data_IF_656929517893
#
_entry.id   IF_656929517893
#
_cell.length_a   1.000
_cell.length_b   1.000
_cell.length_c   1.000
_cell.angle_alpha   90.00
_cell.angle_beta   90.00
_cell.angle_gamma   90.00
#
_symmetry.space_group_name_H-M   'P 1'
#
loop_
_entity.id
_entity.type
_entity.pdbx_description
1 polymer ?
#
# COMPACT_ATOMS: atom_id res chain seq x y z
N UNK A 1 -13.33 20.64 -8.63
CA UNK A 1 -11.76 19.98 -7.89
C UNK A 1 -11.08 19.80 -8.87
N UNK A 2 -9.82 19.56 -8.93
CA UNK A 2 -9.10 19.79 -9.77
C UNK A 2 -8.98 18.14 -10.02
N UNK A 3 -8.95 17.66 -11.65
CA UNK A 3 -8.73 16.39 -12.29
C UNK A 3 -7.77 15.69 -11.60
N UNK A 4 -7.62 14.17 -11.07
CA UNK A 4 -6.47 13.76 -10.05
C UNK A 4 -6.30 12.76 -11.29
N UNK A 5 -4.83 12.98 -11.14
CA UNK A 5 -4.22 12.69 -12.55
C UNK A 5 -3.85 10.84 -11.70
N UNK A 6 -3.87 9.67 -12.07
CA UNK A 6 -3.66 8.72 -11.85
C UNK A 6 -3.15 7.47 -12.89
N UNK A 7 -2.63 7.71 -13.98
CA UNK A 7 -2.30 7.68 -14.94
C UNK A 7 -3.61 6.28 -16.01
N UNK A 8 -4.40 6.20 -15.58
CA UNK A 8 -5.46 5.94 -16.13
C UNK A 8 -6.11 4.20 -15.40
N UNK A 9 -5.28 4.55 -14.03
CA UNK A 9 -5.25 3.18 -13.07
C UNK A 9 -6.34 3.09 -12.39
N UNK A 10 -7.51 2.14 -11.63
CA UNK A 10 -8.25 2.14 -11.49
C UNK A 10 -8.64 2.62 -9.94
N UNK A 11 -9.19 3.55 -9.03
CA UNK A 11 -9.14 3.64 -7.81
C UNK A 11 -8.07 4.96 -7.59
N UNK A 12 -8.36 5.60 -6.36
CA UNK A 12 -7.62 7.21 -5.69
C UNK A 12 -7.32 6.55 -4.95
N UNK A 13 -6.69 7.96 -4.04
CA UNK A 13 -6.21 7.69 -2.56
C UNK A 13 -7.10 6.97 -1.66
N UNK A 14 -7.12 6.12 -0.92
CA UNK A 14 -7.80 5.15 0.13
C UNK A 14 -8.69 3.92 -0.49
N UNK A 15 -8.17 3.44 -1.84
CA UNK A 15 -8.79 2.31 -2.44
C UNK A 15 -7.59 1.34 -2.56
N UNK A 16 -7.60 -0.05 -2.34
CA UNK A 16 -7.10 -0.97 -2.88
C UNK A 16 -6.73 -1.24 -3.76
N UNK A 17 -7.47 -0.62 -4.73
CA UNK A 17 -7.17 -0.64 -6.07
C UNK A 17 -5.38 0.05 -6.78
N UNK A 18 -5.07 -0.17 -7.72
CA UNK A 18 -3.61 0.12 -8.23
C UNK A 18 -3.84 1.70 -7.77
N UNK A 19 -4.07 2.72 -8.78
CA UNK A 19 -4.53 3.83 -8.50
C UNK A 19 -4.89 4.56 -7.17
N UNK A 20 -5.24 3.55 -5.88
CA UNK A 20 -4.97 4.22 -4.79
C UNK A 20 -3.49 3.57 -4.17
N UNK A 21 -2.65 2.87 -4.54
CA UNK A 21 -1.27 2.34 -3.78
C UNK A 21 -0.06 2.62 -4.84
N UNK A 22 -0.38 2.62 -5.97
CA UNK A 22 0.71 2.40 -6.99
C UNK A 22 1.30 4.15 -7.02
N UNK A 23 2.73 4.41 -6.59
CA UNK A 23 2.66 5.52 -6.66
C UNK A 23 4.52 5.70 -7.19
N UNK A 24 4.90 7.00 -8.01
CA UNK A 24 6.03 7.83 -8.60
C UNK A 24 7.20 7.44 -7.45
N UNK A 25 7.95 6.26 -7.42
CA UNK A 25 9.17 6.64 -6.72
C UNK A 25 10.64 6.62 -7.71
N UNK A 26 11.03 7.48 -7.00
CA UNK A 26 12.74 7.13 -7.90
C UNK A 26 13.72 7.74 -6.95
N UNK A 27 14.98 6.74 -7.65
CA UNK A 27 16.31 6.35 -7.01
C UNK A 27 17.27 7.29 -7.52
N UNK A 28 18.24 8.01 -7.01
CA UNK A 28 19.59 8.93 -7.69
C UNK A 28 20.67 8.36 -6.59
N UNK A 29 21.63 8.07 -7.33
CA UNK A 29 23.12 7.87 -6.50
C UNK A 29 24.20 8.00 -7.41
N UNK A 30 24.60 9.35 -7.61
CA UNK A 30 25.55 9.26 -9.00
C UNK A 30 26.84 8.84 -8.73
N UNK A 31 27.38 7.81 -9.84
CA UNK A 31 28.52 7.28 -9.45
C UNK A 31 28.30 5.88 -9.52
N UNK A 32 27.04 5.36 -8.97
CA UNK A 32 26.97 3.63 -8.99
C UNK A 32 26.08 3.32 -9.84
N UNK A 33 24.98 3.65 -10.43
CA UNK A 33 24.58 3.45 -11.49
C UNK A 33 24.41 4.59 -12.75
N UNK A 34 23.92 3.86 -13.89
CA UNK A 34 23.08 4.57 -14.95
C UNK A 34 22.13 5.63 -14.72
N UNK A 35 21.93 6.90 -15.18
CA UNK A 35 20.78 7.37 -14.99
C UNK A 35 19.80 6.58 -15.98
N UNK A 36 18.43 7.03 -16.16
CA UNK A 36 17.31 6.99 -17.50
C UNK A 36 17.23 5.71 -17.25
N UNK A 37 16.89 4.41 -16.32
CA UNK A 37 15.91 3.54 -16.35
C UNK A 37 15.32 3.29 -15.37
N UNK A 38 14.10 2.02 -15.68
CA UNK A 38 12.98 1.55 -15.02
C UNK A 38 13.33 0.60 -14.96
N UNK A 39 12.67 0.18 -13.46
CA UNK A 39 13.14 -1.24 -13.11
C UNK A 39 11.56 -2.03 -12.70
N UNK A 40 10.86 -2.88 -13.77
CA UNK A 40 9.41 -3.37 -13.47
C UNK A 40 9.18 -4.03 -12.26
N UNK A 41 9.75 -5.20 -11.77
CA UNK A 41 9.98 -5.62 -10.41
C UNK A 41 9.50 -4.62 -9.45
N UNK A 42 8.50 -5.77 -9.23
CA UNK A 42 6.99 -5.29 -8.17
C UNK A 42 7.89 -4.83 -6.70
N UNK A 43 8.09 -3.44 -6.57
CA UNK A 43 8.09 -2.90 -4.86
C UNK A 43 7.51 -2.20 -3.99
N UNK A 44 7.49 -2.35 -3.42
CA UNK A 44 6.73 -1.40 -2.01
C UNK A 44 7.84 -0.96 -1.34
N UNK A 45 7.00 0.25 -0.41
CA UNK A 45 7.81 1.09 1.04
C UNK A 45 8.60 0.06 1.61
N UNK A 46 7.99 -1.46 2.86
CA UNK A 46 8.59 -2.21 3.37
C UNK A 46 10.30 -2.66 2.49
N UNK A 47 10.49 -2.36 1.21
CA UNK A 47 11.65 -2.83 0.66
C UNK A 47 13.06 -1.80 1.16
N UNK A 48 12.45 -0.57 1.06
CA UNK A 48 13.28 0.43 1.62
C UNK A 48 14.31 0.36 2.46
N UNK A 49 13.73 -0.33 3.75
CA UNK A 49 14.61 -0.22 4.87
C UNK A 49 15.77 -1.29 4.49
N UNK A 50 15.28 -2.46 4.30
CA UNK A 50 16.58 -3.54 4.10
C UNK A 50 17.49 -3.40 2.55
N UNK A 51 16.94 -2.59 1.88
CA UNK A 51 17.91 -1.70 0.95
C UNK A 51 18.62 -0.55 1.15
N UNK A 52 18.51 -0.14 2.09
CA UNK A 52 19.27 0.75 3.12
C UNK A 52 20.39 0.19 3.66
N UNK A 53 19.81 -0.59 4.51
CA UNK A 53 20.62 -1.53 5.47
C UNK A 53 21.43 -1.72 4.36
N UNK A 54 21.56 -2.61 3.19
CA UNK A 54 22.49 -3.59 2.84
C UNK A 54 23.34 -1.99 1.92
N UNK A 55 23.09 -0.98 1.78
CA UNK A 55 23.78 0.26 1.21
C UNK A 55 24.76 0.55 2.06
N UNK A 56 24.01 0.68 3.69
CA UNK A 56 25.33 0.65 4.71
C UNK A 56 25.93 -0.31 5.08
N UNK A 57 25.83 -1.30 4.65
CA UNK A 57 26.52 -2.75 4.44
C UNK A 57 25.67 -3.36 6.03
N UNK A 58 25.01 -3.06 6.57
CA UNK A 58 24.53 -3.85 7.57
C UNK A 58 23.48 -4.92 7.22
N UNK A 59 24.55 -6.45 7.70
CA UNK A 59 24.12 -7.63 7.68
C UNK A 59 23.10 -8.19 7.65
N UNK A 60 22.97 -7.57 9.34
CA UNK A 60 21.97 -8.43 10.17
C UNK A 60 20.58 -7.07 10.68
N UNK A 61 19.21 -8.02 9.91
CA UNK A 61 18.29 -6.88 9.96
C UNK A 61 17.38 -7.85 11.60
N UNK A 62 17.07 -7.31 12.20
CA UNK A 62 15.91 -7.98 13.11
C UNK A 62 15.04 -9.22 12.72
N UNK A 63 15.28 -10.38 13.09
CA UNK A 63 14.39 -11.61 13.31
C UNK A 63 12.79 -11.37 13.26
N UNK A 64 12.53 -11.57 11.96
CA UNK A 64 10.83 -11.65 12.08
C UNK A 64 10.27 -10.60 12.61
N UNK A 65 10.85 -8.75 12.14
CA UNK A 65 10.30 -7.64 12.13
C UNK A 65 10.46 -6.81 10.53
N UNK A 66 11.33 -7.91 9.81
CA UNK A 66 11.72 -7.18 8.12
C UNK A 66 11.06 -7.88 7.79
N UNK A 67 10.04 -7.40 6.68
CA UNK A 67 9.22 -8.73 5.44
C UNK A 67 9.41 -8.07 4.30
N UNK A 68 10.52 -7.12 4.00
CA UNK A 68 10.91 -6.31 3.13
C UNK A 68 11.87 -6.85 2.11
N UNK A 69 12.42 -6.82 1.09
CA UNK A 69 13.91 -7.68 0.65
C UNK A 69 14.26 -6.12 -0.54
N UNK A 70 15.65 -6.30 0.10
CA UNK A 70 16.30 -5.36 -0.83
C UNK A 70 16.50 -5.35 -2.49
N UNK A 71 15.93 -4.23 -2.80
CA UNK A 71 16.12 -4.04 -4.61
C UNK A 71 17.34 -3.34 -4.89
N UNK A 72 18.29 -3.49 -4.03
CA UNK A 72 19.94 -2.73 -4.30
C UNK A 72 20.38 -3.66 -5.34
N UNK A 73 20.17 -5.14 -5.75
CA UNK A 73 20.57 -5.95 -6.61
C UNK A 73 19.92 -5.22 -8.20
N UNK A 74 19.02 -4.80 -8.05
CA UNK A 74 18.44 -4.66 -9.10
C UNK A 74 18.61 -3.13 -9.50
N UNK A 75 19.49 -2.26 -8.45
CA UNK A 75 20.28 -0.98 -8.80
C UNK A 75 21.57 -0.81 -9.30
N UNK A 76 22.15 -2.10 -8.84
CA UNK A 76 23.57 -2.14 -9.20
C UNK A 76 23.72 -2.84 -10.52
N UNK A 77 22.64 -3.74 -10.96
CA UNK A 77 22.59 -4.09 -12.11
C UNK A 77 23.05 -5.83 -12.06
N UNK A 78 23.35 -6.28 -10.90
CA UNK A 78 23.43 -7.76 -10.23
C UNK A 78 22.28 -8.42 -10.32
N UNK A 79 21.31 -8.35 -10.95
CA UNK A 79 20.17 -8.73 -11.04
C UNK A 79 19.43 -7.74 -11.76
N UNK A 80 18.50 -8.68 -12.86
CA UNK A 80 17.21 -7.79 -13.90
C UNK A 80 16.14 -7.81 -13.22
N UNK A 81 15.56 -9.29 -12.91
CA UNK A 81 14.68 -9.22 -11.91
C UNK A 81 15.08 -9.74 -10.71
N UNK A 82 13.76 -9.56 -9.37
CA UNK A 82 14.04 -10.11 -8.09
C UNK A 82 12.91 -11.61 -8.25
N UNK A 83 13.35 -12.22 -7.39
CA UNK A 83 12.20 -13.70 -6.98
C UNK A 83 10.27 -13.19 -7.12
N UNK A 84 9.75 -13.47 -7.76
CA UNK A 84 8.19 -13.40 -7.97
C UNK A 84 7.41 -14.40 -7.09
N UNK A 85 8.24 -13.94 -5.87
CA UNK A 85 7.57 -15.65 -5.35
C UNK A 85 6.67 -14.67 -4.22
N UNK A 86 6.51 -12.92 -3.94
CA UNK A 86 5.86 -12.46 -2.87
C UNK A 86 4.58 -12.21 -3.32
N UNK A 87 3.36 -11.96 -2.17
CA UNK A 87 2.45 -10.98 -2.22
C UNK A 87 2.74 -10.06 -1.41
N UNK A 88 2.52 -9.15 -1.76
CA UNK A 88 1.94 -7.54 -0.84
C UNK A 88 0.32 -7.82 -1.04
N UNK A 89 0.07 -6.90 0.28
CA UNK A 89 -0.83 -7.35 0.97
C UNK A 89 -1.45 -5.35 1.24
N UNK A 90 -2.67 -5.21 0.76
CA UNK A 90 -3.49 -3.97 0.69
C UNK A 90 -4.24 -4.08 1.81
N UNK A 91 -4.78 -3.46 2.48
CA UNK A 91 -6.12 -3.78 3.44
C UNK A 91 -6.51 -1.90 3.99
N UNK A 92 -7.76 -1.55 3.22
CA UNK A 92 -8.24 -0.51 4.01
C UNK A 92 -8.79 -0.56 5.41
N UNK A 93 -7.93 -0.69 6.72
CA UNK A 93 -8.59 -0.96 7.89
C UNK A 93 -9.69 0.48 8.62
N UNK A 94 -10.45 0.52 8.09
CA UNK A 94 -11.39 1.32 8.46
C UNK A 94 -12.75 1.48 9.02
N UNK A 95 -12.79 0.80 10.78
CA UNK A 95 -14.37 0.61 10.89
C UNK A 95 -14.17 1.57 12.10
N UNK A 96 -15.55 1.34 12.90
CA UNK A 96 -15.88 2.05 13.94
C UNK A 96 -14.87 1.93 15.43
N UNK A 97 -14.89 2.54 15.50
CA UNK A 97 -13.85 2.27 17.56
C UNK A 97 -14.62 1.51 18.18
N UNK A 98 -13.99 0.73 18.72
CA UNK A 98 -14.26 -0.67 19.66
C UNK A 98 -14.95 -1.60 18.76
N UNK A 99 -15.06 -1.57 17.02
CA UNK A 99 -15.45 -2.56 16.70
C UNK A 99 -14.45 -3.92 16.44
N UNK A 100 -14.88 -5.23 15.97
CA UNK A 100 -13.88 -6.29 16.18
C UNK A 100 -13.24 -6.34 14.68
N UNK A 101 -12.13 -6.17 14.11
CA UNK A 101 -11.64 -6.38 13.48
C UNK A 101 -11.81 -7.25 12.21
N UNK A 102 -12.17 -8.67 13.15
CA UNK A 102 -12.26 -10.06 11.94
C UNK A 102 -13.36 -9.48 11.12
N UNK A 103 -14.47 -8.95 11.71
CA UNK A 103 -15.69 -8.53 11.03
C UNK A 103 -15.39 -7.80 9.52
N UNK A 104 -14.10 -7.09 9.28
CA UNK A 104 -13.63 -5.99 8.54
C UNK A 104 -12.53 -7.25 7.54
N UNK A 105 -12.23 -8.58 8.15
CA UNK A 105 -11.18 -8.99 7.33
C UNK A 105 -10.75 -9.09 5.86
N UNK A 106 -12.81 -9.15 5.24
CA UNK A 106 -12.77 -9.64 3.59
C UNK A 106 -13.34 -8.32 3.15
N UNK A 107 -13.15 -7.23 3.49
CA UNK A 107 -13.72 -5.81 3.17
C UNK A 107 -12.36 -4.92 2.75
N UNK A 108 -12.73 -4.35 1.32
CA UNK A 108 -11.43 -3.27 0.85
C UNK A 108 -10.36 -3.73 1.23
N UNK A 109 -9.96 -4.95 0.40
CA UNK A 109 -8.65 -5.75 -0.09
C UNK A 109 -7.93 -5.63 -0.69
N UNK A 110 -6.27 -6.01 -0.80
CA UNK A 110 -5.86 -6.12 -2.78
C UNK A 110 -4.58 -7.66 -2.62
N UNK A 111 -4.48 -8.23 -2.76
CA UNK A 111 -3.30 -8.92 -2.89
C UNK A 111 -2.46 -8.95 -4.29
N UNK A 112 -0.53 -8.16 -4.75
CA UNK A 112 -0.42 -8.74 -5.37
C UNK A 112 1.10 -9.07 -5.54
N UNK A 113 1.08 -9.84 -6.92
CA UNK A 113 2.59 -10.24 -6.89
C UNK A 113 3.24 -9.77 -8.02
N UNK A 114 4.03 -10.11 -9.11
CA UNK A 114 4.40 -9.40 -10.10
C UNK A 114 3.47 -9.21 -11.39
N UNK A 115 2.34 -10.19 -11.40
CA UNK A 115 1.68 -10.11 -12.72
C UNK A 115 0.04 -10.05 -12.38
N UNK A 116 -0.49 -10.36 -11.16
CA UNK A 116 -1.60 -10.39 -10.99
C UNK A 116 -1.89 -9.30 -9.83
N UNK A 117 -2.64 -8.73 -9.43
CA UNK A 117 -3.63 -8.01 -8.82
C UNK A 117 -5.00 -8.99 -8.52
N UNK A 118 -5.17 -9.37 -7.18
CA UNK A 118 -5.98 -10.35 -6.31
C UNK A 118 -7.14 -8.41 -5.88
N UNK A 119 -8.50 -8.26 -5.64
CA UNK A 119 -9.39 -7.06 -5.08
C UNK A 119 -10.46 -7.85 -4.27
N UNK A 120 -10.58 -7.83 -3.45
CA UNK A 120 -12.01 -8.05 -2.36
C UNK A 120 -12.43 -7.02 -1.86
N UNK A 121 -13.67 -7.51 -1.54
CA UNK A 121 -14.80 -6.69 -0.69
C UNK A 121 -15.03 -5.49 -0.88
N UNK A 122 -15.34 -5.33 -2.17
CA UNK A 122 -15.70 -4.22 -2.85
C UNK A 122 -15.15 -2.69 -2.91
N UNK A 123 -13.62 -3.06 -3.23
CA UNK A 123 -12.57 -1.57 -3.36
C UNK A 123 -12.44 -0.41 -4.12
N UNK A 124 -13.48 -0.37 -4.23
CA UNK A 124 -14.14 0.89 -5.32
C UNK A 124 -14.26 1.70 -4.15
N UNK A 125 -13.90 3.00 -4.24
CA UNK A 125 -13.70 4.46 -3.85
C UNK A 125 -14.86 5.43 -4.71
N UNK A 126 -14.93 4.58 -5.72
CA UNK A 126 -16.09 4.94 -7.08
C UNK A 126 -17.85 4.31 -6.94
N UNK A 127 -17.50 3.73 -5.30
CA UNK A 127 -18.41 3.40 -5.40
C UNK A 127 -19.25 3.54 -3.94
N UNK A 128 -20.28 4.65 -4.49
CA UNK A 128 -21.20 5.15 -2.84
C UNK A 128 -21.68 3.80 -2.33
N UNK A 129 -21.84 3.63 -1.04
CA UNK A 129 -22.79 2.99 0.13
C UNK A 129 -24.33 2.71 -0.82
N UNK A 130 -25.09 3.77 -1.75
CA UNK A 130 -25.93 3.31 -1.91
C UNK A 130 -25.78 2.39 -3.14
N UNK A 131 -24.75 2.51 -3.97
CA UNK A 131 -24.26 1.71 -5.51
C UNK A 131 -23.87 0.20 -4.85
N UNK A 132 -23.62 -0.17 -3.52
CA UNK A 132 -22.92 -0.87 -3.43
C UNK A 132 -24.61 -1.58 -2.65
N UNK A 133 -25.40 -1.41 -2.29
CA UNK A 133 -26.46 -1.94 -1.83
C UNK A 133 -27.12 -2.22 -3.35
N UNK A 134 -27.05 -1.62 -4.87
CA UNK A 134 -27.61 -2.05 -5.61
C UNK A 134 -26.86 -3.39 -6.47
N UNK A 135 -25.80 -3.89 -6.19
CA UNK A 135 -24.27 -4.88 -6.45
C UNK A 135 -23.35 -4.44 -7.36
N UNK A 136 -23.25 -3.30 -7.64
CA UNK A 136 -22.32 -2.88 -8.64
C UNK A 136 -20.83 -3.11 -8.66
N UNK A 137 -20.75 -3.61 -7.47
CA UNK A 137 -18.91 -4.09 -7.64
C UNK A 137 -19.13 -5.41 -7.48
N UNK A 138 -18.31 -6.34 -7.85
CA UNK A 138 -17.82 -7.59 -7.44
C UNK A 138 -17.22 -7.77 -6.15
N UNK A 139 -17.96 -8.83 -5.51
CA UNK A 139 -17.22 -9.18 -4.37
C UNK A 139 -15.93 -9.10 -4.47
N UNK A 140 -15.56 -9.86 -5.54
CA UNK A 140 -14.02 -10.13 -6.08
C UNK A 140 -13.70 -10.02 -7.01
N UNK A 141 -12.53 -9.67 -7.74
CA UNK A 141 -12.26 -9.55 -8.85
C UNK A 141 -10.27 -9.44 -8.83
N UNK A 142 -9.87 -10.14 -9.90
CA UNK A 142 -8.62 -10.58 -10.33
C UNK A 142 -8.18 -10.03 -11.96
N UNK A 143 -7.24 -9.40 -11.55
CA UNK A 143 -6.33 -8.39 -13.17
C UNK A 143 -5.04 -8.99 -13.24
N UNK A 144 -5.08 -9.43 -14.56
CA UNK A 144 -3.83 -9.34 -14.84
C UNK A 144 -3.06 -7.59 -15.27
N UNK A 145 -1.69 -7.58 -14.63
CA UNK A 145 -1.40 -5.83 -14.08
C UNK A 145 -0.34 -6.06 -15.33
N UNK A 146 0.06 -6.60 -16.03
CA UNK A 146 0.58 -6.56 -17.60
C UNK A 146 0.10 -6.29 -18.77
N UNK A 147 -1.09 -6.52 -18.67
CA UNK A 147 -2.06 -6.49 -19.97
C UNK A 147 -3.68 -5.68 -19.56
N UNK A 148 -3.55 -5.23 -18.20
CA UNK A 148 -4.84 -4.41 -18.00
C UNK A 148 -4.41 -3.44 -16.40
N UNK A 149 -3.23 -2.93 -16.50
CA UNK A 149 -2.72 -2.00 -15.67
C UNK A 149 -3.95 -1.36 -15.11
N UNK A 150 -4.84 -0.73 -16.03
CA UNK A 150 -6.54 0.07 -15.56
C UNK A 150 -7.50 -0.80 -14.58
N UNK A 151 -7.24 -2.69 -14.91
CA UNK A 151 -8.38 -2.94 -13.69
C UNK A 151 -9.31 -3.23 -14.37
N UNK A 152 -9.67 -3.11 -16.00
CA UNK A 152 -11.11 -3.37 -16.80
C UNK A 152 -11.72 -4.40 -16.54
N UNK A 153 -10.77 -5.34 -16.67
CA UNK A 153 -11.05 -6.76 -16.98
C UNK A 153 -11.18 -7.48 -16.12
N UNK A 154 -12.07 -8.53 -15.60
CA UNK A 154 -12.23 -9.46 -14.33
C UNK A 154 -11.75 -10.98 -14.63
N UNK A 155 -10.80 -11.42 -14.46
CA UNK A 155 -10.32 -12.42 -15.30
C UNK A 155 -10.55 -13.74 -14.12
N UNK A 156 -11.21 -13.33 -13.30
CA UNK A 156 -11.36 -14.52 -11.50
C UNK A 156 -11.80 -15.62 -12.35
N UNK A 157 -12.63 -16.12 -12.97
CA UNK A 157 -13.08 -17.18 -13.57
C UNK A 157 -12.26 -17.99 -14.62
N UNK A 158 -11.44 -17.11 -15.16
CA UNK A 158 -10.35 -18.05 -15.90
C UNK A 158 -9.35 -18.65 -15.35
N UNK A 159 -8.81 -17.99 -14.19
CA UNK A 159 -7.56 -18.27 -13.12
C UNK A 159 -8.31 -18.36 -11.87
N UNK A 160 -9.12 -19.36 -11.09
CA UNK A 160 -9.86 -19.64 -10.77
C UNK A 160 -8.81 -19.84 -8.76
N UNK A 161 -7.49 -20.81 -9.56
CA UNK A 161 -6.96 -21.45 -8.62
C UNK A 161 -5.71 -20.11 -8.40
N UNK A 162 -5.31 -18.70 -8.89
CA UNK A 162 -4.42 -17.57 -8.61
C UNK A 162 -5.40 -17.06 -8.05
N UNK A 163 -6.23 -16.98 -7.86
CA UNK A 163 -7.54 -16.40 -6.97
C UNK A 163 -7.41 -16.88 -5.62
N UNK A 164 -7.46 -18.30 -5.70
CA UNK A 164 -7.85 -18.84 -4.15
C UNK A 164 -6.07 -19.28 -3.56
N UNK A 165 -5.13 -19.08 -4.69
CA UNK A 165 -4.00 -18.98 -3.85
C UNK A 165 -3.90 -17.51 -2.78
N UNK A 166 -3.99 -16.28 -3.75
CA UNK A 166 -3.87 -15.14 -3.46
C UNK A 166 -4.74 -14.93 -2.19
N UNK A 167 -5.67 -15.64 -1.99
CA UNK A 167 -7.21 -15.22 -1.34
C UNK A 167 -6.29 -16.20 0.13
N UNK A 168 -5.88 -17.42 0.23
CA UNK A 168 -5.24 -18.03 0.98
C UNK A 168 -4.21 -17.32 1.38
N UNK A 169 -2.94 -16.76 0.82
CA UNK A 169 -1.99 -16.02 1.33
C UNK A 169 -2.50 -14.50 2.10
N UNK A 170 -3.56 -13.74 2.11
CA UNK A 170 -4.12 -12.98 2.34
C UNK A 170 -5.01 -13.15 3.70
N UNK A 171 -5.67 -14.23 4.02
CA UNK A 171 -6.02 -15.09 5.26
C UNK A 171 -5.12 -15.24 6.22
N UNK A 172 -3.23 -15.71 5.90
CA UNK A 172 -2.79 -15.79 6.06
C UNK A 172 -1.93 -14.65 6.90
N UNK A 173 -1.66 -13.68 5.93
CA UNK A 173 -1.81 -12.37 6.27
C UNK A 173 -2.27 -11.48 7.45
N UNK A 174 -3.80 -11.55 6.93
CA UNK A 174 -5.02 -11.02 8.48
C UNK A 174 -4.23 -12.00 9.89
N UNK A 175 -4.24 -13.11 9.61
CA UNK A 175 -4.24 -14.31 11.05
C UNK A 175 -2.82 -13.51 11.91
N UNK A 176 -1.96 -13.56 11.27
CA UNK A 176 -0.54 -12.51 11.27
C UNK A 176 -0.28 -11.13 11.94
N UNK A 177 -1.24 -9.91 11.16
CA UNK A 177 -1.27 -8.98 11.52
C UNK A 177 -2.54 -8.93 12.61
N UNK A 178 -3.41 -9.41 12.53
CA UNK A 178 -4.60 -9.50 13.84
C UNK A 178 -4.02 -8.97 15.14
N UNK A 179 -2.98 -9.85 15.56
CA UNK A 179 -2.37 -10.10 16.99
C UNK A 179 -1.49 -8.56 17.28
N UNK A 180 -1.33 -7.87 16.24
CA UNK A 180 -0.58 -6.87 16.09
C UNK A 180 -1.15 -5.40 16.54
N UNK A 181 -2.71 -5.33 15.76
CA UNK A 181 -3.79 -4.50 16.19
C UNK A 181 -4.07 -4.39 17.98
N UNK A 182 -3.41 -4.02 18.66
CA UNK A 182 -3.12 -3.53 19.61
C UNK A 182 -3.73 -2.52 20.36
N UNK A 183 -4.37 -1.53 19.02
CA UNK A 183 -4.71 -0.24 19.37
C UNK A 183 -6.29 -0.30 19.41
N UNK A 184 -6.92 -1.10 18.88
CA UNK A 184 -8.17 -1.26 18.98
C UNK A 184 -9.28 -1.02 19.69
N UNK A 185 -8.89 -1.46 21.18
CA UNK A 185 -9.68 -0.77 22.32
C UNK A 185 -9.16 0.48 22.62
N UNK A 186 -7.84 1.21 21.85
CA UNK A 186 -7.68 2.37 22.80
C UNK A 186 -8.76 3.66 22.86
N UNK A 187 -8.73 4.56 24.27
CA UNK A 187 -9.63 4.86 23.80
C UNK A 187 -9.27 6.35 23.17
N UNK A 188 -10.40 6.96 22.37
CA UNK A 188 -10.04 7.80 21.67
C UNK A 188 -9.73 8.58 22.18
N UNK A 189 -9.48 10.27 22.21
CA UNK A 189 -8.91 11.43 22.81
C UNK A 189 -9.62 12.14 22.79
N UNK A 190 -10.11 12.90 24.26
CA UNK A 190 -11.71 13.56 24.49
C UNK A 190 -11.30 15.05 23.85
N UNK A 191 -10.36 15.01 22.81
CA UNK A 191 -10.11 16.43 22.17
C UNK A 191 -9.32 16.08 21.07
N UNK A 192 -9.11 17.25 20.12
CA UNK A 192 -8.00 16.63 18.90
C UNK A 192 -7.05 17.43 19.33
N UNK A 193 -5.82 16.77 19.95
CA UNK A 193 -4.75 17.47 20.01
C UNK A 193 -3.79 18.52 19.27
N UNK A 194 -4.08 18.37 18.40
CA UNK A 194 -3.62 19.19 17.03
C UNK A 194 -4.13 20.74 16.89
N UNK A 195 -5.72 20.64 16.97
CA UNK A 195 -6.59 21.75 16.66
C UNK A 195 -6.41 22.79 17.99
N UNK A 196 -6.08 21.99 19.24
CA UNK A 196 -6.28 22.24 20.58
C UNK A 196 -4.28 23.00 20.31
N UNK A 197 -3.41 22.62 20.44
CA UNK A 197 -2.27 23.09 19.84
C UNK A 197 -2.18 24.33 18.84
N UNK A 198 -2.51 24.01 17.61
CA UNK A 198 -2.78 24.96 17.01
C UNK A 198 -3.67 25.81 17.40
N UNK A 199 -4.66 26.43 18.35
CA UNK A 199 -5.31 27.31 18.56
C UNK A 199 -4.73 28.20 19.29
N UNK A 200 -3.38 27.42 20.67
CA UNK A 200 -2.99 27.97 21.24
C UNK A 200 -1.73 28.60 20.66
N UNK A 201 -1.08 27.98 19.62
CA UNK A 201 -0.49 28.78 18.64
C UNK A 201 -0.76 30.02 18.44
N UNK A 202 -1.68 30.28 17.73
CA UNK A 202 -2.69 31.26 17.36
C UNK A 202 -2.94 32.04 18.64
N UNK A 203 -3.15 31.99 19.44
CA UNK A 203 -3.00 32.97 20.39
C UNK A 203 -1.64 33.80 21.07
N UNK A 204 -0.53 32.70 20.86
CA UNK A 204 0.42 33.25 21.83
C UNK A 204 1.55 33.27 20.40
N UNK A 205 1.22 34.04 19.57
CA UNK A 205 2.04 35.04 18.65
C UNK A 205 1.88 34.19 17.52
N UNK A 206 0.94 33.02 17.06
CA UNK A 206 1.03 32.98 15.81
C UNK A 206 1.96 31.75 15.51
N UNK A 207 1.72 31.38 13.77
CA UNK A 207 3.14 30.80 13.00
C UNK A 207 3.84 31.53 12.99
N UNK A 208 5.28 31.28 13.06
CA UNK A 208 6.40 32.54 13.08
C UNK A 208 6.62 32.28 11.73
N UNK A 209 7.38 33.83 11.17
CA UNK A 209 7.49 33.66 10.15
C UNK A 209 8.70 32.33 9.49
N UNK A 210 8.90 31.52 8.36
CA UNK A 210 10.18 31.10 8.12
C UNK A 210 11.27 31.71 8.03
N UNK A 211 12.35 31.34 9.02
CA UNK A 211 13.81 31.95 8.66
C UNK A 211 14.73 30.65 7.98
N UNK A 212 14.53 30.39 6.72
CA UNK A 212 15.83 29.89 6.18
C UNK A 212 17.57 30.20 6.97
N UNK A 213 17.65 29.18 7.51
CA UNK A 213 19.05 28.49 8.09
C UNK A 213 20.22 29.03 6.92
N UNK A 214 21.31 29.68 7.52
CA UNK A 214 22.62 30.17 6.75
C UNK A 214 23.37 28.42 7.00
N UNK A 215 23.40 27.78 5.66
CA UNK A 215 23.73 26.86 4.96
C UNK A 215 25.62 27.51 5.05
#
# INVERSE_FOLDING_TARGET
>A
GYPFFNAGMKGMKGSADEGGVRVPFLVRWDGHWKAGRDLDTVSAHIDVLPTFAAVAGIETLPKNQVEGRSFLPLLTGEKKTLSDSRYLFTHKGRWKTGAEPNDFQWKNFAVRNQRYRFVGGGTAISVSERQRKKGVSPKDALFDMFKDPGQKTNIIHQHPEVAEKMRAAYNKFWKEARPLMVNESAPMSPTQPFHVWYAEQMKNGGIPDWKAPKL
#
